data_IF_122819911347
#
_entry.id   IF_122819911347
#
_cell.length_a   1.000
_cell.length_b   1.000
_cell.length_c   1.000
_cell.angle_alpha   90.00
_cell.angle_beta   90.00
_cell.angle_gamma   90.00
#
_symmetry.space_group_name_H-M   'P 1'
#
loop_
_entity.id
_entity.type
_entity.pdbx_description
1 polymer ?
#
# COMPACT_ATOMS: atom_id res chain seq x y z
N UNK A 1 26.66 -14.35 -19.39
CA UNK A 1 26.45 -13.07 -18.16
C UNK A 1 25.23 -12.56 -17.73
N UNK A 2 24.69 -12.94 -16.60
CA UNK A 2 23.46 -12.85 -15.83
C UNK A 2 23.08 -11.13 -15.88
N UNK A 3 22.31 -10.33 -16.56
CA UNK A 3 22.04 -9.26 -16.63
C UNK A 3 21.05 -8.83 -15.37
N UNK A 4 21.36 -8.25 -14.28
CA UNK A 4 20.54 -8.10 -13.35
C UNK A 4 19.41 -7.06 -13.61
N UNK A 5 18.06 -7.11 -14.45
CA UNK A 5 17.29 -6.49 -14.58
C UNK A 5 17.07 -5.57 -13.17
N UNK A 6 17.19 -4.10 -13.00
CA UNK A 6 16.89 -3.02 -11.33
C UNK A 6 16.09 -2.82 -12.21
N UNK A 7 15.01 -2.51 -11.79
CA UNK A 7 12.98 -1.76 -12.05
C UNK A 7 13.59 -0.65 -10.44
N UNK A 8 13.86 0.64 -10.89
CA UNK A 8 13.44 1.70 -10.14
C UNK A 8 12.14 1.96 -10.23
N UNK A 9 10.68 1.63 -9.33
CA UNK A 9 9.88 2.49 -8.69
C UNK A 9 9.60 3.38 -7.95
N UNK A 10 9.69 4.69 -8.99
CA UNK A 10 8.99 5.95 -8.43
C UNK A 10 7.44 6.32 -8.04
N UNK A 11 7.50 5.70 -7.00
CA UNK A 11 5.24 5.61 -6.08
C UNK A 11 5.81 6.79 -5.41
N UNK A 12 5.01 7.75 -6.24
CA UNK A 12 4.42 8.51 -5.33
C UNK A 12 3.27 8.67 -4.36
N UNK A 13 3.42 8.26 -3.11
CA UNK A 13 2.02 7.95 -2.26
C UNK A 13 2.07 9.33 -1.93
N UNK A 14 0.74 9.60 -2.10
CA UNK A 14 0.21 10.93 -1.52
C UNK A 14 -0.20 10.31 0.30
N UNK A 15 0.05 11.06 0.72
CA UNK A 15 -0.78 10.57 2.32
C UNK A 15 -2.07 11.08 2.37
N UNK A 16 -2.77 10.37 2.89
CA UNK A 16 -4.50 10.79 3.00
C UNK A 16 -3.83 11.39 4.42
N UNK A 17 -3.96 12.54 4.74
CA UNK A 17 -4.19 13.77 5.93
C UNK A 17 -5.20 13.06 6.60
N UNK A 18 -4.83 12.60 7.53
CA UNK A 18 -6.23 12.09 8.89
C UNK A 18 -5.95 13.28 9.80
N UNK A 19 -6.79 14.37 9.86
CA UNK A 19 -7.02 15.32 10.94
C UNK A 19 -7.29 14.34 12.35
N UNK A 20 -6.04 14.48 13.23
CA UNK A 20 -6.52 14.22 14.53
C UNK A 20 -5.86 15.13 15.50
N UNK A 21 -7.32 15.71 15.77
CA UNK A 21 -7.16 16.82 17.03
C UNK A 21 -6.81 16.15 18.56
N UNK A 22 -5.68 15.92 19.07
CA UNK A 22 -5.46 16.02 20.45
C UNK A 22 -5.98 16.82 21.65
N UNK A 23 -6.52 16.17 22.26
CA UNK A 23 -7.72 16.72 23.42
C UNK A 23 -7.11 16.17 24.95
N UNK A 24 -6.33 16.90 25.33
CA UNK A 24 -5.56 16.09 27.15
C UNK A 24 -6.61 16.78 27.64
N UNK A 25 -6.88 15.75 28.48
CA UNK A 25 -7.77 15.85 29.64
C UNK A 25 -6.77 15.35 30.67
N UNK A 26 -6.03 15.96 31.76
CA UNK A 26 -5.79 16.04 33.13
C UNK A 26 -6.81 15.43 34.14
N UNK A 27 -7.02 14.72 34.50
CA UNK A 27 -7.20 14.46 36.13
C UNK A 27 -6.54 13.56 36.95
N UNK A 28 -6.74 13.93 38.27
CA UNK A 28 -5.68 13.23 38.87
C UNK A 28 -6.49 12.14 40.01
N UNK A 29 -5.82 10.89 40.57
CA UNK A 29 -6.47 10.37 41.71
C UNK A 29 -7.64 9.50 42.28
N UNK A 30 -6.47 8.40 43.28
CA UNK A 30 -6.67 7.79 44.14
C UNK A 30 -6.49 6.61 44.06
N UNK A 31 -5.90 5.67 44.90
CA UNK A 31 -5.30 4.68 46.12
C UNK A 31 -6.93 4.23 46.21
N UNK A 32 -6.97 3.01 46.24
CA UNK A 32 -7.32 1.71 47.53
C UNK A 32 -7.11 0.75 46.82
N UNK A 33 -6.31 -0.36 47.65
CA UNK A 33 -6.43 -1.64 47.67
C UNK A 33 -7.77 -2.64 47.97
N UNK A 34 -8.08 -3.48 47.25
CA UNK A 34 -8.33 -4.90 47.75
C UNK A 34 -7.90 -6.22 47.03
N UNK A 35 -7.28 -6.89 47.41
CA UNK A 35 -7.37 -8.29 47.36
C UNK A 35 -7.86 -9.33 45.96
N UNK A 36 -6.95 -9.50 45.81
CA UNK A 36 -7.57 -10.90 44.98
C UNK A 36 -8.83 -12.11 44.61
N UNK A 37 -8.91 -11.67 43.44
CA UNK A 37 -9.71 -12.56 42.56
C UNK A 37 -9.84 -12.21 41.50
N UNK A 38 -8.70 -11.71 41.00
CA UNK A 38 -8.74 -11.24 39.60
C UNK A 38 -7.90 -11.56 38.42
N UNK A 39 -7.61 -12.69 38.70
CA UNK A 39 -6.84 -13.81 36.87
C UNK A 39 -7.64 -14.09 36.49
N UNK A 40 -8.87 -14.59 36.53
CA UNK A 40 -9.96 -14.78 35.53
C UNK A 40 -10.26 -13.48 34.20
N UNK A 41 -10.67 -12.13 34.89
CA UNK A 41 -10.98 -11.12 34.56
C UNK A 41 -9.74 -10.07 33.81
N UNK A 42 -8.42 -10.47 34.00
CA UNK A 42 -7.59 -10.20 33.04
C UNK A 42 -7.38 -10.77 31.83
N UNK A 43 -7.37 -11.81 31.78
CA UNK A 43 -7.48 -12.39 30.41
C UNK A 43 -8.21 -12.13 29.72
N UNK A 44 -9.60 -11.49 29.70
CA UNK A 44 -10.73 -11.29 29.12
C UNK A 44 -10.58 -9.70 28.59
N UNK A 45 -9.91 -8.81 29.71
CA UNK A 45 -9.74 -7.65 29.41
C UNK A 45 -8.94 -7.48 28.56
N UNK A 46 -7.68 -8.15 28.32
CA UNK A 46 -6.54 -8.07 27.67
C UNK A 46 -7.23 -8.49 25.82
N UNK A 47 -7.51 -9.45 25.79
CA UNK A 47 -8.74 -10.53 25.02
C UNK A 47 -9.68 -9.18 24.06
N UNK A 48 -10.29 -7.97 24.82
CA UNK A 48 -10.67 -7.07 24.45
C UNK A 48 -10.20 -5.99 23.75
N UNK A 49 -9.04 -5.52 24.16
CA UNK A 49 -7.82 -4.91 23.98
C UNK A 49 -7.66 -4.88 22.61
N UNK A 50 -7.58 -6.39 22.97
CA UNK A 50 -6.52 -6.77 21.33
C UNK A 50 -8.15 -6.22 19.93
N UNK A 51 -9.14 -6.27 20.47
CA UNK A 51 -9.95 -6.43 19.16
C UNK A 51 -10.68 -4.64 18.95
N UNK A 52 -10.49 -3.98 19.64
CA UNK A 52 -10.18 -2.46 20.00
C UNK A 52 -9.19 -2.03 19.30
N UNK A 53 -7.91 -2.40 18.64
CA UNK A 53 -6.88 -1.85 18.35
C UNK A 53 -6.99 -2.20 16.41
N UNK A 54 -8.23 -3.07 16.30
CA UNK A 54 -8.04 -2.88 14.68
C UNK A 54 -8.10 -1.75 14.23
N UNK A 55 -7.14 -0.90 14.74
CA UNK A 55 -7.16 0.23 13.59
C UNK A 55 -6.32 -1.04 12.51
N UNK A 56 -6.95 -0.42 11.26
CA UNK A 56 -6.81 -0.80 9.89
C UNK A 56 -5.43 0.23 9.92
N UNK A 57 -4.17 -0.23 9.70
CA UNK A 57 -2.88 0.89 9.38
C UNK A 57 -3.07 0.10 8.09
N UNK A 58 -2.77 1.49 7.67
CA UNK A 58 -2.31 1.06 6.36
C UNK A 58 -1.77 0.66 5.30
N UNK A 59 -2.31 -0.37 4.77
CA UNK A 59 -1.16 -1.91 4.15
C UNK A 59 0.67 -1.23 3.60
N UNK A 60 1.45 -1.97 3.86
CA UNK A 60 3.05 -1.23 3.42
C UNK A 60 2.53 -1.49 2.35
N UNK A 61 3.37 -0.17 1.01
CA UNK A 61 3.53 -0.53 -0.10
C UNK A 61 3.54 -1.99 -1.06
N UNK A 62 4.40 -2.76 -0.66
CA UNK A 62 4.71 -3.83 -1.00
C UNK A 62 3.55 -5.03 -0.32
N UNK A 63 2.42 -5.07 0.17
CA UNK A 63 1.53 -5.73 0.87
C UNK A 63 0.47 -5.09 -0.09
N UNK A 64 0.08 -3.59 -0.30
CA UNK A 64 -0.80 -2.95 -1.14
C UNK A 64 -0.67 -3.43 -2.90
N UNK A 65 0.57 -3.51 -3.58
CA UNK A 65 0.69 -3.56 -4.54
C UNK A 65 1.97 -4.42 -4.78
N UNK A 66 1.62 -5.91 -4.34
CA UNK A 66 2.27 -6.96 -4.97
C UNK A 66 2.65 -6.62 -6.51
N UNK A 67 3.86 -7.17 -7.06
CA UNK A 67 4.31 -6.71 -8.21
C UNK A 67 5.32 -8.21 -8.35
N UNK A 68 5.02 -8.78 -10.12
CA UNK A 68 5.66 -9.78 -10.32
C UNK A 68 6.17 -9.36 -11.50
N UNK A 69 7.52 -9.57 -12.22
CA UNK A 69 8.11 -9.40 -13.53
C UNK A 69 8.82 -10.42 -14.22
N UNK A 70 8.23 -11.08 -15.15
CA UNK A 70 8.34 -12.02 -16.27
C UNK A 70 8.96 -11.76 -17.18
N UNK A 71 10.15 -12.68 -17.75
CA UNK A 71 10.58 -12.53 -19.39
C UNK A 71 9.81 -13.59 -20.20
N UNK A 72 9.05 -13.60 -20.94
CA UNK A 72 8.28 -14.21 -22.22
C UNK A 72 9.50 -14.38 -23.54
N UNK A 73 10.25 -13.63 -23.72
CA UNK A 73 11.13 -13.72 -24.28
C UNK A 73 12.41 -12.42 -24.46
N UNK A 74 13.45 -12.89 -25.13
CA UNK A 74 14.49 -11.58 -25.06
C UNK A 74 14.67 -10.18 -24.82
N UNK A 75 13.04 -9.74 -25.35
CA UNK A 75 12.87 -8.52 -25.64
C UNK A 75 11.88 -8.35 -24.95
N UNK A 76 10.92 -9.11 -24.31
CA UNK A 76 9.52 -8.83 -23.66
C UNK A 76 9.30 -9.21 -22.26
N UNK A 77 9.22 -8.38 -21.44
CA UNK A 77 8.86 -8.42 -19.68
C UNK A 77 7.53 -8.07 -19.90
N UNK A 78 6.52 -9.07 -19.05
CA UNK A 78 5.24 -8.84 -18.41
C UNK A 78 5.16 -8.30 -17.23
N UNK A 79 5.11 -7.50 -16.31
CA UNK A 79 5.31 -7.11 -15.14
C UNK A 79 3.24 -6.84 -14.48
N UNK A 80 2.78 -8.11 -13.64
CA UNK A 80 1.57 -8.52 -13.19
C UNK A 80 1.55 -7.75 -12.18
N UNK A 81 0.96 -6.76 -11.73
CA UNK A 81 0.60 -5.74 -10.78
C UNK A 81 -0.69 -6.00 -9.82
N UNK A 82 -0.25 -6.64 -8.95
CA UNK A 82 -1.69 -6.98 -7.83
C UNK A 82 -2.20 -5.40 -7.10
N UNK A 83 -2.80 -5.27 -7.21
CA UNK A 83 -3.61 -4.03 -6.22
C UNK A 83 -4.96 -4.27 -5.34
N UNK A 84 -4.35 -4.30 -4.27
CA UNK A 84 -5.47 -4.62 -2.52
C UNK A 84 -6.84 -4.03 -3.14
N UNK A 85 -7.77 -3.87 -2.39
CA UNK A 85 -9.00 -3.85 -2.01
C UNK A 85 -8.89 -2.13 -1.21
N UNK A 86 -9.41 -1.39 -1.89
CA UNK A 86 -9.07 0.13 -1.16
C UNK A 86 -8.09 1.05 -1.67
N UNK A 87 -7.31 0.26 -2.32
CA UNK A 87 -5.74 1.19 -2.65
C UNK A 87 -6.14 1.30 -4.50
N UNK A 88 -5.12 2.06 -5.02
CA UNK A 88 -4.94 2.28 -6.80
C UNK A 88 -3.67 2.61 -6.54
N UNK A 89 -3.28 2.56 -8.17
CA UNK A 89 -2.59 3.37 -9.10
C UNK A 89 -2.89 4.67 -9.89
N UNK A 90 -1.82 5.29 -9.63
CA UNK A 90 -2.28 6.88 -10.64
C UNK A 90 -1.08 5.92 -11.86
N UNK A 91 -1.51 5.78 -13.05
CA UNK A 91 -1.28 5.52 -14.23
C UNK A 91 0.01 6.92 -14.82
N UNK A 92 -0.78 7.84 -14.61
CA UNK A 92 0.96 8.83 -15.09
C UNK A 92 1.93 9.08 -13.89
N UNK A 93 1.88 8.14 -12.64
CA UNK A 93 2.61 8.57 -11.91
C UNK A 93 3.63 7.18 -12.05
N UNK A 94 3.24 6.20 -12.60
CA UNK A 94 4.17 4.90 -13.24
C UNK A 94 5.24 5.07 -13.97
N UNK A 95 7.02 5.19 -13.72
CA UNK A 95 7.70 4.72 -14.51
C UNK A 95 8.35 3.99 -14.04
N UNK A 96 9.29 3.58 -15.33
CA UNK A 96 9.97 2.10 -15.56
C UNK A 96 11.32 2.25 -16.33
N UNK A 97 12.49 1.70 -15.54
CA UNK A 97 14.14 2.42 -16.26
C UNK A 97 14.39 0.88 -15.93
N UNK A 98 14.63 0.55 -17.24
CA UNK A 98 15.76 -1.01 -17.53
C UNK A 98 17.10 -0.72 -17.33
N UNK A 99 18.05 -0.75 -16.49
CA UNK A 99 19.57 -1.23 -16.27
C UNK A 99 19.79 -1.81 -16.88
N UNK A 100 21.14 -1.35 -17.94
CA UNK A 100 21.49 -2.58 -19.67
C UNK A 100 20.78 -2.75 -20.33
N UNK A 101 19.37 -1.96 -20.60
CA UNK A 101 18.76 -2.25 -21.97
C UNK A 101 17.95 -0.86 -22.18
N UNK A 102 17.45 -0.80 -23.29
CA UNK A 102 16.35 0.40 -24.00
C UNK A 102 15.15 0.20 -23.93
N UNK A 103 14.16 0.45 -23.04
CA UNK A 103 12.95 0.50 -23.75
C UNK A 103 12.11 1.00 -24.24
N UNK A 104 11.76 0.33 -25.53
CA UNK A 104 10.99 1.09 -26.78
C UNK A 104 9.84 1.24 -26.64
N UNK A 105 9.04 0.10 -25.83
CA UNK A 105 7.71 0.61 -25.51
C UNK A 105 6.93 0.05 -24.18
N UNK A 106 6.35 0.70 -23.91
CA UNK A 106 5.50 -0.13 -22.57
C UNK A 106 4.05 0.38 -23.15
N UNK A 107 2.99 -0.87 -23.40
CA UNK A 107 1.69 -1.14 -23.42
C UNK A 107 0.71 -1.44 -21.92
N UNK A 108 0.30 -0.05 -21.57
CA UNK A 108 -0.79 -0.59 -20.46
C UNK A 108 -2.16 -0.54 -20.91
N UNK A 109 -2.60 -1.21 -19.86
CA UNK A 109 -4.17 -1.30 -20.17
C UNK A 109 -5.06 -0.28 -19.81
N UNK A 110 -6.40 -0.09 -20.16
CA UNK A 110 -7.35 0.78 -20.21
C UNK A 110 -7.05 1.06 -19.03
N UNK A 111 -7.24 2.55 -18.24
CA UNK A 111 -6.84 3.17 -16.92
C UNK A 111 -8.61 3.40 -16.84
N UNK A 112 -9.32 3.56 -15.74
CA UNK A 112 -10.55 4.48 -14.78
C UNK A 112 -10.41 5.76 -14.82
N UNK A 113 -10.85 6.67 -15.25
CA UNK A 113 -11.08 7.94 -14.93
C UNK A 113 -11.87 7.98 -13.35
N UNK A 114 -10.82 8.98 -12.47
CA UNK A 114 -11.43 9.23 -10.89
C UNK A 114 -11.19 10.58 -10.97
N UNK A 115 -11.82 10.92 -9.80
CA UNK A 115 -12.15 12.69 -9.73
C UNK A 115 -10.85 12.19 -7.95
N UNK A 116 -9.71 13.33 -8.03
CA UNK A 116 -8.67 13.08 -6.82
C UNK A 116 -9.28 14.54 -6.63
N UNK A 117 -9.41 14.56 -4.86
CA UNK A 117 -9.43 15.71 -4.15
C UNK A 117 -7.60 16.66 -4.54
N UNK A 118 -7.10 16.13 -4.82
CA UNK A 118 -5.43 16.63 -4.71
C UNK A 118 -5.01 16.96 -6.17
N UNK A 119 -5.54 16.17 -6.95
CA UNK A 119 -4.73 16.06 -8.05
C UNK A 119 -6.36 16.20 -9.83
N UNK A 120 -7.35 16.47 -9.06
CA UNK A 120 -8.64 16.39 -9.79
C UNK A 120 -8.86 15.48 -10.82
N UNK A 121 -9.21 15.40 -12.16
CA UNK A 121 -8.99 13.95 -12.75
C UNK A 121 -8.05 13.32 -13.60
N UNK A 122 -8.00 12.19 -12.91
CA UNK A 122 -6.69 11.41 -12.74
C UNK A 122 -7.49 10.28 -13.37
N UNK A 123 -6.32 9.42 -14.03
CA UNK A 123 -5.98 7.88 -14.93
C UNK A 123 -5.75 7.08 -13.23
N UNK A 124 -6.57 5.81 -13.14
CA UNK A 124 -5.92 5.00 -12.19
C UNK A 124 -6.40 3.76 -12.73
N UNK A 125 -6.26 2.70 -11.86
CA UNK A 125 -6.28 1.39 -12.04
C UNK A 125 -5.92 1.38 -10.54
N UNK A 126 -7.59 0.34 -10.25
CA UNK A 126 -8.26 -0.49 -9.34
C UNK A 126 -8.18 -1.69 -8.85
N UNK A 127 -7.59 -2.30 -9.92
CA UNK A 127 -7.82 -4.35 -9.84
C UNK A 127 -6.76 -4.62 -10.93
N UNK A 128 -6.15 -5.31 -10.51
CA UNK A 128 -5.21 -6.22 -11.02
C UNK A 128 -4.69 -6.08 -12.29
N UNK A 129 -3.53 -5.29 -12.57
CA UNK A 129 -3.20 -5.13 -14.35
C UNK A 129 -1.92 -6.00 -14.26
N UNK A 130 -1.68 -5.89 -16.11
CA UNK A 130 -0.68 -6.57 -16.55
C UNK A 130 -0.20 -5.80 -17.67
N UNK A 131 1.10 -5.31 -17.64
CA UNK A 131 1.96 -4.19 -18.32
C UNK A 131 2.72 -5.04 -19.12
N UNK A 132 3.25 -4.91 -20.47
CA UNK A 132 3.87 -5.61 -21.78
C UNK A 132 5.11 -4.60 -21.24
N UNK A 133 6.13 -4.74 -21.56
CA UNK A 133 7.45 -3.47 -21.82
C UNK A 133 8.09 -4.11 -23.16
N UNK A 134 8.51 -3.39 -24.11
CA UNK A 134 9.37 -4.20 -24.93
C UNK A 134 10.90 -3.68 -25.07
N UNK A 135 11.64 -4.33 -24.93
CA UNK A 135 13.16 -3.99 -24.31
C UNK A 135 14.10 -3.66 -25.98
#
# INVERSE_FOLDING_TARGET
>A
MKRFLSIVLLLVLAPLSQNWASELTKDSGLSQSTSVDSVSQINNTLQLQDNLNNETHPLQVHEAFPLSVVAIDDKTLVINWLIQEDYYLYKDKMSFVADGAKIETINFPEAKLKQDEFFGQVSVYERPIEILITL
#
